data_IF_305999826009
#
_entry.id   IF_305999826009
#
_cell.length_a   1.000
_cell.length_b   1.000
_cell.length_c   1.000
_cell.angle_alpha   90.00
_cell.angle_beta   90.00
_cell.angle_gamma   90.00
#
_symmetry.space_group_name_H-M   'P 1'
#
loop_
_entity.id
_entity.type
_entity.pdbx_description
1 polymer ?
#
# COMPACT_ATOMS: atom_id res chain seq x y z
N UNK A 1 15.50 4.14 22.92
CA UNK A 1 15.57 4.15 21.86
C UNK A 1 16.79 3.24 20.87
N UNK A 2 16.67 2.87 19.67
CA UNK A 2 17.95 2.26 19.35
C UNK A 2 19.37 3.44 19.32
N UNK A 3 19.04 4.73 18.55
CA UNK A 3 19.76 5.84 18.26
C UNK A 3 18.61 7.16 18.93
N UNK A 4 19.70 8.14 18.95
CA UNK A 4 19.21 9.56 19.40
C UNK A 4 18.13 9.80 17.76
N UNK A 5 17.35 10.36 18.29
CA UNK A 5 16.27 10.79 17.39
C UNK A 5 16.69 11.90 16.00
N UNK A 6 16.71 11.98 14.87
CA UNK A 6 17.08 13.10 14.37
C UNK A 6 15.31 14.29 14.06
N UNK A 7 14.53 13.49 14.43
CA UNK A 7 13.76 14.56 14.17
C UNK A 7 12.20 13.92 15.17
N UNK A 8 11.30 14.38 15.86
CA UNK A 8 10.54 13.85 16.37
C UNK A 8 9.11 15.06 16.46
N UNK A 9 7.82 14.27 15.65
CA UNK A 9 6.79 14.45 15.51
C UNK A 9 5.31 14.50 16.33
N UNK A 10 4.86 15.42 16.71
CA UNK A 10 3.88 14.67 17.82
C UNK A 10 2.56 15.01 17.12
N UNK A 11 1.29 14.25 16.70
CA UNK A 11 0.47 14.01 16.28
C UNK A 11 -0.82 13.94 17.44
N UNK A 12 -1.94 14.58 16.79
CA UNK A 12 -3.14 14.20 18.09
C UNK A 12 -3.63 13.57 16.52
N UNK A 13 -4.40 12.35 16.57
CA UNK A 13 -5.14 12.08 15.78
C UNK A 13 -6.70 12.04 15.78
N UNK A 14 -7.79 11.76 15.06
CA UNK A 14 -9.24 12.13 14.96
C UNK A 14 -9.92 11.28 16.24
N UNK A 15 -9.25 10.46 16.76
CA UNK A 15 -10.00 9.84 18.32
C UNK A 15 -9.55 10.18 19.37
N UNK A 16 -8.50 11.37 19.23
CA UNK A 16 -8.41 12.17 20.43
C UNK A 16 -6.12 11.40 20.91
N UNK A 17 -6.11 10.51 20.23
CA UNK A 17 -4.92 9.85 21.09
C UNK A 17 -3.88 10.77 20.38
N UNK A 18 -2.84 10.96 20.91
CA UNK A 18 -1.30 10.90 21.03
C UNK A 18 -0.16 10.67 20.82
N UNK A 19 0.31 10.50 19.70
CA UNK A 19 1.44 9.47 19.16
C UNK A 19 2.53 10.61 19.21
N UNK A 20 3.62 9.99 19.39
CA UNK A 20 5.32 10.64 19.10
C UNK A 20 6.05 9.73 18.30
N UNK A 21 6.46 10.38 17.14
CA UNK A 21 6.99 9.07 15.88
C UNK A 21 8.16 10.47 16.08
N UNK A 22 9.34 8.91 16.44
CA UNK A 22 10.19 9.23 16.11
C UNK A 22 11.34 8.97 14.79
N UNK A 23 12.42 9.35 14.57
CA UNK A 23 12.85 9.10 13.15
C UNK A 23 14.41 9.22 13.68
N UNK A 24 14.54 7.85 13.35
CA UNK A 24 16.11 6.94 14.47
C UNK A 24 16.59 6.26 13.16
N UNK A 25 17.58 6.06 13.50
CA UNK A 25 18.73 4.76 12.54
C UNK A 25 18.53 4.04 13.26
N UNK A 26 18.21 2.41 12.74
CA UNK A 26 18.12 1.08 13.33
C UNK A 26 19.37 0.29 12.38
N UNK A 27 20.04 -0.13 13.02
CA UNK A 27 21.29 -1.25 12.58
C UNK A 27 19.83 -3.03 12.52
N UNK A 28 20.35 -3.00 11.16
CA UNK A 28 19.42 -4.60 10.82
C UNK A 28 20.02 -5.53 12.18
N UNK A 29 18.85 -6.55 12.27
CA UNK A 29 19.21 -7.58 13.36
C UNK A 29 19.13 -9.16 12.18
N UNK A 30 20.33 -9.31 11.46
CA UNK A 30 19.89 -10.33 10.71
C UNK A 30 19.73 -11.54 11.68
N UNK A 31 18.51 -12.72 10.95
CA UNK A 31 18.54 -13.57 11.11
C UNK A 31 19.48 -14.61 10.69
N UNK A 32 19.73 -15.97 11.09
CA UNK A 32 20.63 -17.31 10.57
C UNK A 32 20.07 -17.21 8.84
N UNK A 33 20.59 -17.73 8.08
CA UNK A 33 20.21 -18.00 6.68
C UNK A 33 19.05 -19.17 6.85
N UNK A 34 18.65 -18.94 5.76
CA UNK A 34 17.44 -20.18 5.98
C UNK A 34 17.41 -20.42 4.51
N UNK A 35 17.38 -21.78 3.46
CA UNK A 35 17.44 -21.86 2.48
C UNK A 35 15.91 -21.97 1.64
N UNK A 36 15.25 -21.21 2.32
CA UNK A 36 13.23 -21.54 2.16
C UNK A 36 13.00 -20.05 1.09
N UNK A 37 12.32 -20.25 0.05
CA UNK A 37 11.34 -19.33 -0.14
C UNK A 37 10.07 -20.07 -0.68
N UNK A 38 9.12 -18.47 -0.29
CA UNK A 38 7.80 -19.03 -0.56
C UNK A 38 7.01 -17.43 -1.58
N UNK A 39 6.23 -18.06 -2.47
CA UNK A 39 5.44 -17.45 -3.18
C UNK A 39 3.93 -17.18 -2.62
N UNK A 40 3.60 -15.97 -2.45
CA UNK A 40 2.36 -15.45 -1.68
C UNK A 40 1.06 -14.86 -3.27
N UNK A 41 -0.02 -15.78 -3.16
CA UNK A 41 -0.80 -15.12 -3.87
C UNK A 41 -1.85 -14.03 -2.91
N UNK A 42 -2.53 -13.21 -3.33
CA UNK A 42 -3.20 -12.26 -2.74
C UNK A 42 -4.33 -12.19 -3.20
N UNK A 43 -5.55 -12.50 -2.09
CA UNK A 43 -7.08 -12.91 -2.27
C UNK A 43 -8.15 -11.91 -1.21
N UNK A 44 -8.81 -11.76 -1.69
CA UNK A 44 -10.46 -11.67 -0.71
C UNK A 44 -10.93 -12.65 -0.34
N UNK A 45 -10.63 -13.96 -0.95
CA UNK A 45 -11.50 -15.45 -0.07
C UNK A 45 -10.46 -15.94 1.00
N UNK A 46 -8.93 -15.67 0.68
CA UNK A 46 -7.98 -16.15 1.63
C UNK A 46 -6.47 -14.52 1.38
N UNK A 47 -6.97 -14.21 2.47
CA UNK A 47 -5.74 -12.88 2.49
C UNK A 47 -4.47 -13.08 1.59
N UNK A 48 -3.90 -14.18 2.12
CA UNK A 48 -2.76 -14.89 1.32
C UNK A 48 -3.18 -16.55 1.53
N UNK A 49 -2.16 -16.38 0.47
CA UNK A 49 -2.58 -18.32 -0.37
C UNK A 49 -0.97 -18.59 -0.66
N UNK A 50 0.25 -19.32 0.41
CA UNK A 50 0.93 -19.45 0.25
C UNK A 50 1.42 -20.88 -0.50
N UNK A 51 2.71 -20.74 -1.38
CA UNK A 51 3.34 -21.81 -2.42
C UNK A 51 3.48 -23.33 -1.64
N UNK A 52 3.71 -22.97 -0.28
CA UNK A 52 3.28 -24.39 0.64
C UNK A 52 1.98 -24.98 0.94
N UNK A 53 0.89 -24.19 0.51
CA UNK A 53 -0.09 -25.01 0.57
C UNK A 53 -1.09 -23.95 1.56
N UNK A 54 -0.21 -23.35 2.81
CA UNK A 54 -1.00 -22.89 3.75
C UNK A 54 -2.00 -21.22 2.91
N UNK A 55 -3.41 -21.77 3.62
CA UNK A 55 -4.58 -20.40 3.28
C UNK A 55 -4.65 -19.47 4.71
N UNK A 56 -4.29 -18.51 4.51
CA UNK A 56 -4.62 -17.29 5.47
C UNK A 56 -6.05 -16.41 5.29
N UNK A 57 -6.99 -16.89 6.09
CA UNK A 57 -7.87 -15.83 6.23
C UNK A 57 -8.06 -14.80 6.51
N UNK A 58 -8.30 -14.02 5.66
CA UNK A 58 -8.81 -12.35 5.80
C UNK A 58 -9.29 -11.80 7.70
N UNK A 59 -8.90 -10.55 7.78
CA UNK A 59 -9.61 -10.67 9.23
C UNK A 59 -10.76 -9.78 9.00
N UNK A 60 -11.67 -10.18 9.59
CA UNK A 60 -13.10 -9.32 9.29
C UNK A 60 -13.37 -8.27 10.22
N UNK A 61 -12.36 -7.82 10.38
CA UNK A 61 -12.97 -6.86 11.75
C UNK A 61 -13.54 -5.69 11.35
N UNK A 62 -13.55 -5.17 10.46
CA UNK A 62 -14.53 -4.20 10.00
C UNK A 62 -15.66 -4.98 10.02
N UNK A 63 -16.33 -5.92 9.40
CA UNK A 63 -17.26 -6.76 8.81
C UNK A 63 -17.80 -6.71 10.16
N UNK A 64 -17.20 -7.16 10.90
CA UNK A 64 -17.59 -7.40 12.44
C UNK A 64 -18.13 -6.03 13.32
N UNK A 65 -17.76 -5.15 13.26
CA UNK A 65 -18.13 -3.91 13.91
C UNK A 65 -18.88 -2.78 13.07
N UNK A 66 -19.42 -3.29 11.70
CA UNK A 66 -20.42 -2.71 10.67
C UNK A 66 -21.91 -2.28 11.53
N UNK A 67 -22.31 -3.43 12.17
CA UNK A 67 -23.31 -2.94 13.22
C UNK A 67 -23.48 -1.67 13.58
N UNK A 68 -21.92 -1.72 14.65
CA UNK A 68 -21.63 -0.58 15.54
C UNK A 68 -21.24 0.69 14.84
N UNK A 69 -20.79 0.53 14.08
CA UNK A 69 -20.13 1.54 13.01
C UNK A 69 -21.48 2.44 12.17
N UNK A 70 -22.43 1.83 11.87
CA UNK A 70 -23.78 2.45 10.92
C UNK A 70 -24.49 3.11 12.21
N UNK A 71 -24.76 2.39 13.41
CA UNK A 71 -25.26 3.06 14.69
C UNK A 71 -24.79 4.42 14.99
N UNK A 72 -23.65 4.50 15.19
CA UNK A 72 -22.96 5.43 15.12
C UNK A 72 -22.91 6.53 14.42
N UNK A 73 -22.72 6.26 13.19
CA UNK A 73 -22.48 7.29 11.61
C UNK A 73 -24.17 7.85 12.09
N UNK A 74 -24.97 7.11 12.09
CA UNK A 74 -26.57 7.46 12.12
C UNK A 74 -26.88 8.56 13.04
N UNK A 75 -26.41 7.72 14.58
CA UNK A 75 -26.17 9.11 15.66
C UNK A 75 -25.86 10.59 15.13
N UNK A 76 -24.73 10.85 14.45
CA UNK A 76 -23.52 11.55 14.28
C UNK A 76 -24.47 12.35 12.90
N UNK A 77 -25.47 12.02 12.14
CA UNK A 77 -26.00 12.64 10.78
C UNK A 77 -26.89 13.41 11.82
N UNK A 78 -27.58 12.74 12.87
CA UNK A 78 -28.68 13.77 13.61
C UNK A 78 -28.28 14.69 14.82
N UNK A 79 -26.93 14.99 14.73
CA UNK A 79 -26.56 16.51 15.53
C UNK A 79 -26.63 16.95 14.61
N UNK A 80 -27.00 18.16 15.44
CA UNK A 80 -26.87 19.70 15.35
C UNK A 80 -25.22 20.62 15.66
N UNK A 81 -25.05 20.98 13.96
CA UNK A 81 -24.00 21.10 13.69
C UNK A 81 -23.29 22.56 14.15
N UNK A 82 -22.19 22.48 14.78
CA UNK A 82 -21.21 22.95 15.53
C UNK A 82 -21.45 23.06 16.82
N UNK A 83 -21.92 21.86 17.39
CA UNK A 83 -23.01 21.32 18.70
C UNK A 83 -21.48 20.69 19.48
N UNK A 84 -21.30 20.23 20.89
CA UNK A 84 -20.21 19.91 21.26
C UNK A 84 -20.80 18.40 21.77
N UNK A 85 -22.07 17.98 21.56
CA UNK A 85 -22.30 16.88 21.11
C UNK A 85 -22.11 16.35 19.53
N UNK A 86 -22.10 16.96 18.95
CA UNK A 86 -21.53 16.89 17.21
C UNK A 86 -20.25 15.98 17.31
N UNK A 87 -19.14 17.52 18.55
CA UNK A 87 -17.82 17.01 18.16
C UNK A 87 -18.16 15.68 19.19
N UNK A 88 -18.86 15.50 19.89
CA UNK A 88 -18.36 14.14 21.35
C UNK A 88 -18.89 13.00 20.01
N UNK A 89 -19.61 12.93 18.91
CA UNK A 89 -20.54 11.52 18.73
C UNK A 89 -19.32 11.48 17.21
N UNK A 90 -18.46 12.84 16.35
CA UNK A 90 -17.60 12.62 15.46
C UNK A 90 -16.27 11.75 16.38
N UNK A 91 -15.63 12.16 17.65
CA UNK A 91 -14.69 10.80 18.36
C UNK A 91 -15.08 9.54 18.91
N UNK A 92 -16.67 10.06 19.04
CA UNK A 92 -16.84 8.35 18.79
C UNK A 92 -16.76 7.65 17.53
N UNK A 93 -16.75 8.18 16.56
CA UNK A 93 -16.90 7.57 15.47
C UNK A 93 -15.14 7.21 14.99
N UNK A 94 -14.64 8.05 15.74
CA UNK A 94 -13.10 7.92 15.19
C UNK A 94 -12.57 6.95 15.55
N UNK A 95 -12.63 7.02 16.80
CA UNK A 95 -12.34 6.19 18.17
C UNK A 95 -12.92 4.46 17.35
N UNK A 96 -13.71 4.22 16.82
CA UNK A 96 -14.25 3.18 16.17
C UNK A 96 -13.13 2.63 15.23
N UNK A 97 -12.97 3.58 14.17
CA UNK A 97 -12.05 3.69 13.23
C UNK A 97 -11.03 3.15 13.15
N UNK A 98 -10.29 4.20 14.53
CA UNK A 98 -8.92 3.70 15.02
C UNK A 98 -8.72 2.83 15.43
N UNK A 99 -9.68 1.76 16.55
CA UNK A 99 -9.59 -0.03 16.81
C UNK A 99 -9.45 -0.70 15.69
N UNK A 100 -10.82 -0.45 14.31
CA UNK A 100 -10.47 -1.42 13.37
C UNK A 100 -9.02 -1.13 13.08
N UNK A 101 -8.21 0.35 12.50
CA UNK A 101 -6.86 -0.11 12.13
C UNK A 101 -5.99 -0.42 12.94
N UNK A 102 -6.19 -0.35 14.21
CA UNK A 102 -4.96 -1.18 14.98
C UNK A 102 -5.03 -2.55 15.03
N UNK A 103 -6.35 -3.25 14.86
CA UNK A 103 -6.47 -4.65 15.22
C UNK A 103 -5.77 -4.94 13.64
N UNK A 104 -5.86 -4.27 12.71
CA UNK A 104 -6.18 -4.70 11.43
C UNK A 104 -4.32 -5.07 11.29
N UNK A 105 -3.74 -3.56 11.31
CA UNK A 105 -2.26 -3.52 11.94
C UNK A 105 -1.78 -4.57 12.79
N UNK A 106 -1.86 -4.93 13.80
CA UNK A 106 -1.37 -6.09 14.82
C UNK A 106 -1.39 -7.59 13.72
N UNK A 107 -2.32 -7.57 13.60
CA UNK A 107 -3.13 -9.12 12.59
C UNK A 107 -1.90 -9.02 11.46
N UNK A 108 -1.69 -7.89 11.11
CA UNK A 108 -0.91 -7.85 9.67
C UNK A 108 1.01 -7.99 10.25
N UNK A 109 1.14 -7.45 11.07
CA UNK A 109 2.34 -7.50 12.05
C UNK A 109 2.99 -8.71 12.19
N UNK A 110 1.89 -9.38 12.92
CA UNK A 110 1.85 -10.58 13.36
C UNK A 110 2.61 -11.80 12.18
N UNK A 111 1.42 -11.43 11.43
CA UNK A 111 1.33 -12.44 9.77
C UNK A 111 3.08 -12.16 9.26
N UNK A 112 3.04 -10.91 8.84
CA UNK A 112 4.47 -10.77 8.12
C UNK A 112 5.45 -10.75 9.05
N UNK A 113 5.88 -10.89 10.20
CA UNK A 113 7.38 -11.15 11.13
C UNK A 113 6.75 -12.48 10.98
N UNK A 114 5.79 -13.63 11.27
CA UNK A 114 5.97 -15.27 10.84
C UNK A 114 6.68 -15.29 9.32
N UNK A 115 6.06 -14.68 8.46
CA UNK A 115 6.41 -15.45 7.16
C UNK A 115 8.28 -14.98 6.27
N UNK A 116 8.09 -13.41 7.24
CA UNK A 116 10.04 -13.11 7.07
C UNK A 116 10.56 -13.95 7.94
N UNK A 117 10.38 -14.48 9.14
CA UNK A 117 10.90 -14.98 9.91
C UNK A 117 11.23 -16.68 9.30
N UNK A 118 10.45 -17.47 8.99
CA UNK A 118 10.47 -18.74 8.28
C UNK A 118 10.71 -18.87 6.51
N UNK A 119 11.41 -17.52 6.11
CA UNK A 119 11.79 -17.89 4.42
C UNK A 119 12.63 -16.66 4.37
N UNK A 120 13.69 -17.04 3.76
CA UNK A 120 14.51 -16.33 3.34
C UNK A 120 14.36 -15.23 2.34
N UNK A 121 13.98 -16.21 0.74
CA UNK A 121 13.04 -15.12 -0.02
C UNK A 121 11.61 -15.14 -0.01
N UNK A 122 10.96 -13.95 0.30
CA UNK A 122 9.38 -14.11 0.16
C UNK A 122 8.85 -13.36 -1.29
N UNK A 123 8.33 -13.86 -2.18
CA UNK A 123 7.64 -13.44 -3.30
C UNK A 123 5.94 -13.16 -3.41
N UNK A 124 5.96 -11.67 -3.95
CA UNK A 124 4.00 -11.41 -4.07
C UNK A 124 3.94 -11.21 -5.48
N UNK A 125 2.75 -10.89 -5.86
CA UNK A 125 2.49 -9.96 -6.77
C UNK A 125 2.14 -8.79 -6.81
N UNK A 126 2.75 -7.61 -7.87
CA UNK A 126 2.22 -6.36 -7.71
C UNK A 126 0.68 -5.91 -7.67
N UNK A 127 -0.52 -6.22 -6.65
CA UNK A 127 -1.52 -5.52 -6.91
C UNK A 127 -1.04 -3.92 -7.37
N UNK A 128 -2.85 -3.74 -8.27
CA UNK A 128 -3.37 -2.39 -8.58
C UNK A 128 -3.78 -1.75 -7.52
N UNK A 129 -3.77 -1.75 -6.05
CA UNK A 129 -5.20 -2.05 -4.46
C UNK A 129 -5.52 -0.47 -5.53
N UNK A 130 -4.60 0.61 -5.65
CA UNK A 130 -5.37 2.02 -5.89
C UNK A 130 -6.64 1.79 -6.86
N UNK A 131 -6.29 0.89 -7.93
CA UNK A 131 -7.22 0.94 -9.28
C UNK A 131 -8.36 -0.07 -8.50
N UNK A 132 -8.03 -0.81 -7.63
CA UNK A 132 -8.86 -1.94 -7.42
C UNK A 132 -10.07 -1.16 -5.90
N UNK A 133 -9.80 -0.16 -5.59
CA UNK A 133 -10.53 0.44 -4.24
C UNK A 133 -11.14 1.47 -5.48
N UNK A 134 -11.12 1.79 -6.48
CA UNK A 134 -12.52 2.36 -7.44
C UNK A 134 -13.18 1.68 -7.50
N UNK A 135 -13.70 0.14 -7.47
CA UNK A 135 -14.65 -0.56 -7.20
C UNK A 135 -15.31 -0.70 -5.94
N UNK A 136 -16.51 0.13 -6.10
CA UNK A 136 -17.07 0.40 -4.72
C UNK A 136 -18.01 -0.82 -4.25
N UNK A 137 -18.50 -2.05 -4.87
CA UNK A 137 -18.33 -2.98 -4.36
C UNK A 137 -17.49 -3.52 -3.41
N UNK A 138 -16.39 -3.68 -4.36
CA UNK A 138 -15.00 -4.78 -3.22
C UNK A 138 -14.38 -3.63 -2.19
N UNK A 139 -14.40 -2.06 -2.78
CA UNK A 139 -13.53 -1.09 -2.25
C UNK A 139 -13.16 -1.54 -0.52
N UNK A 140 -14.47 -1.49 -0.08
CA UNK A 140 -14.46 -2.30 1.45
C UNK A 140 -13.89 -3.04 1.89
N UNK A 141 -14.18 -4.32 1.49
CA UNK A 141 -13.48 -5.93 1.59
C UNK A 141 -12.01 -5.32 1.57
N UNK A 142 -11.13 -4.57 0.40
CA UNK A 142 -9.71 -4.95 -0.44
C UNK A 142 -9.48 -3.80 0.69
N UNK A 143 -9.65 -2.67 1.66
CA UNK A 143 -9.54 -1.60 2.13
C UNK A 143 -9.39 -2.70 3.43
N UNK A 144 -10.17 -3.44 4.16
CA UNK A 144 -10.03 -4.38 5.38
C UNK A 144 -8.81 -5.52 4.77
N UNK A 145 -8.45 -6.09 3.86
CA UNK A 145 -7.84 -6.95 4.14
C UNK A 145 -6.42 -6.35 4.33
N UNK A 146 -5.92 -4.86 3.51
CA UNK A 146 -4.84 -4.16 4.15
C UNK A 146 -3.67 -4.55 3.52
N UNK A 147 -3.95 -5.33 1.64
CA UNK A 147 -2.52 -5.68 1.22
C UNK A 147 -1.07 -4.73 0.85
N UNK A 148 -1.60 -3.12 0.76
CA UNK A 148 -0.64 -2.60 0.67
C UNK A 148 0.20 -2.38 1.65
N UNK A 149 -0.46 -2.18 3.43
CA UNK A 149 -0.09 -1.96 4.15
C UNK A 149 0.84 -3.81 4.86
N UNK A 150 0.49 -4.90 4.23
CA UNK A 150 0.92 -5.88 4.51
C UNK A 150 2.39 -6.23 3.85
N UNK A 151 2.65 -5.85 2.54
CA UNK A 151 3.86 -5.47 1.66
C UNK A 151 4.79 -4.42 2.20
N UNK A 152 4.59 -3.34 2.46
CA UNK A 152 5.29 -2.58 3.40
C UNK A 152 6.11 -2.93 4.58
N UNK A 153 5.00 -3.49 5.25
CA UNK A 153 5.68 -4.50 6.57
C UNK A 153 6.36 -5.54 6.46
N UNK A 154 6.00 -6.36 4.98
CA UNK A 154 7.32 -7.50 4.45
C UNK A 154 8.32 -6.94 4.27
N UNK A 155 8.58 -5.80 3.33
CA UNK A 155 9.63 -4.79 3.38
C UNK A 155 10.44 -4.40 4.08
N UNK A 156 9.58 -4.07 5.14
CA UNK A 156 10.32 -3.27 6.24
C UNK A 156 11.34 -4.28 6.64
N UNK A 157 10.54 -5.07 7.23
CA UNK A 157 10.89 -6.65 8.46
C UNK A 157 12.09 -7.36 7.32
N UNK A 158 11.96 -7.21 5.73
CA UNK A 158 12.86 -8.29 4.86
C UNK A 158 14.47 -7.43 5.08
N UNK A 159 14.53 -6.24 5.27
CA UNK A 159 15.66 -5.05 5.63
C UNK A 159 16.44 -5.28 7.00
N UNK A 160 15.16 -5.67 8.15
CA UNK A 160 15.76 -5.73 9.46
C UNK A 160 16.25 -7.11 9.59
N UNK A 161 15.87 -7.90 8.79
CA UNK A 161 16.25 -9.44 9.50
C UNK A 161 17.03 -9.87 8.14
N UNK A 162 17.37 -9.47 7.59
CA UNK A 162 18.52 -9.56 6.31
C UNK A 162 17.50 -10.93 5.41
N UNK A 163 16.65 -10.80 4.81
CA UNK A 163 15.58 -11.75 3.77
C UNK A 163 15.53 -10.55 2.43
N UNK A 164 14.80 -11.54 1.52
CA UNK A 164 14.53 -10.73 0.62
C UNK A 164 12.93 -10.85 0.25
N UNK A 165 12.52 -9.91 -0.38
CA UNK A 165 10.95 -9.73 -0.43
C UNK A 165 10.85 -9.30 -2.01
N UNK A 166 10.42 -10.11 -2.76
CA UNK A 166 10.66 -10.27 -4.49
C UNK A 166 8.82 -9.81 -5.27
N UNK A 167 9.06 -8.79 -5.55
CA UNK A 167 7.29 -8.33 -5.99
C UNK A 167 7.40 -8.13 -8.08
N UNK A 168 6.86 -9.93 -8.87
CA UNK A 168 6.56 -9.43 -9.73
C UNK A 168 5.40 -9.11 -10.51
N UNK A 169 6.09 -8.72 -11.83
CA UNK A 169 5.28 -8.05 -12.48
C UNK A 169 3.67 -8.46 -12.61
N UNK A 170 2.32 -7.80 -12.30
CA UNK A 170 1.52 -7.96 -12.15
C UNK A 170 0.31 -8.83 -13.77
N UNK A 171 0.55 -8.24 -14.64
CA UNK A 171 0.85 -8.91 -15.94
C UNK A 171 0.67 -10.36 -15.92
N UNK A 172 1.87 -10.88 -15.27
CA UNK A 172 2.05 -12.25 -15.07
C UNK A 172 0.79 -13.49 -15.21
N UNK A 173 0.67 -14.03 -16.10
CA UNK A 173 -1.04 -15.30 -16.08
C UNK A 173 -0.46 -15.81 -15.18
N UNK A 174 -0.20 -16.10 -13.58
CA UNK A 174 0.37 -16.63 -12.46
C UNK A 174 -1.36 -17.76 -12.15
N UNK A 175 -2.12 -17.27 -12.26
CA UNK A 175 -3.40 -18.12 -12.20
C UNK A 175 -4.30 -18.91 -13.57
N UNK A 176 -3.37 -18.78 -14.39
CA UNK A 176 -3.85 -19.42 -15.66
C UNK A 176 -2.44 -20.07 -16.20
N UNK A 177 -1.49 -20.37 -15.48
CA UNK A 177 -0.64 -21.34 -16.02
C UNK A 177 -0.34 -22.48 -15.26
N UNK A 178 -0.53 -23.91 -16.07
CA UNK A 178 -0.26 -24.77 -15.00
C UNK A 178 1.43 -24.86 -14.01
N UNK A 179 1.28 -24.82 -12.75
CA UNK A 179 2.65 -25.25 -11.90
C UNK A 179 3.48 -25.89 -12.67
N UNK A 180 3.32 -27.23 -13.05
CA UNK A 180 3.81 -28.56 -13.31
C UNK A 180 4.03 -29.21 -14.43
N UNK A 181 3.47 -28.43 -15.20
CA UNK A 181 3.64 -28.81 -16.68
C UNK A 181 4.30 -26.99 -17.42
N UNK A 182 3.70 -25.96 -17.36
CA UNK A 182 3.47 -24.89 -17.76
C UNK A 182 2.58 -24.54 -18.95
N UNK A 183 1.41 -25.29 -18.85
CA UNK A 183 0.39 -25.09 -20.02
C UNK A 183 -0.32 -23.89 -19.57
N UNK A 184 -0.79 -23.03 -20.43
CA UNK A 184 -1.27 -21.59 -20.09
C UNK A 184 -2.99 -21.73 -20.87
N UNK A 185 -3.64 -22.46 -19.93
CA UNK A 185 -5.02 -22.98 -20.23
C UNK A 185 -5.80 -21.90 -19.67
N UNK A 186 -5.51 -20.16 -19.58
CA UNK A 186 -6.17 -19.46 -19.87
C UNK A 186 -6.91 -18.93 -18.86
N UNK A 187 -7.51 -17.64 -18.74
CA UNK A 187 -8.50 -17.18 -17.73
C UNK A 187 -9.25 -17.88 -17.42
N UNK A 188 -9.58 -18.25 -15.96
CA UNK A 188 -10.16 -19.06 -14.89
C UNK A 188 -11.49 -18.20 -14.67
N UNK A 189 -12.88 -18.63 -14.45
CA UNK A 189 -14.20 -18.35 -13.46
C UNK A 189 -13.75 -18.11 -11.92
N UNK A 190 -13.94 -17.15 -11.43
CA UNK A 190 -13.77 -17.20 -9.56
C UNK A 190 -14.05 -17.99 -9.37
N UNK A 191 -15.37 -18.42 -9.79
CA UNK A 191 -15.67 -19.52 -8.99
C UNK A 191 -15.04 -21.44 -8.67
N UNK A 192 -14.38 -21.53 -9.98
CA UNK A 192 -13.31 -22.78 -10.24
C UNK A 192 -12.10 -22.51 -9.10
N UNK A 193 -12.71 -23.63 -8.04
CA UNK A 193 -10.98 -23.58 -7.49
C UNK A 193 -10.34 -24.29 -7.55
N UNK A 194 -10.63 -25.41 -7.81
CA UNK A 194 -9.91 -26.92 -8.19
C UNK A 194 -10.13 -27.02 -9.94
N UNK A 195 -8.76 -27.30 -10.32
CA UNK A 195 -9.38 -27.99 -12.40
C UNK A 195 -7.76 -28.73 -12.14
N UNK A 196 -8.34 -29.66 -13.70
CA UNK A 196 -7.27 -30.29 -13.74
C UNK A 196 -6.90 -30.22 -15.71
N UNK A 197 -5.26 -29.87 -14.52
CA UNK A 197 -4.66 -29.49 -16.55
C UNK A 197 -4.87 -30.23 -17.53
N UNK A 198 -5.25 -29.89 -18.78
CA UNK A 198 -5.46 -30.89 -20.28
C UNK A 198 -4.16 -31.35 -20.48
N UNK A 199 -3.19 -30.38 -20.36
CA UNK A 199 -1.75 -30.99 -21.07
C UNK A 199 -0.82 -32.27 -20.42
N UNK A 200 -0.89 -32.14 -18.86
CA UNK A 200 -0.15 -33.07 -18.09
C UNK A 200 -1.01 -33.63 -17.23
N UNK A 201 -3.02 -33.58 -17.14
CA UNK A 201 -3.29 -34.51 -16.23
C UNK A 201 -3.37 -34.03 -14.25
N UNK A 202 -2.31 -32.77 -13.90
CA UNK A 202 -2.09 -32.50 -12.93
C UNK A 202 -3.49 -31.64 -12.46
N UNK A 203 -3.59 -32.33 -11.14
CA UNK A 203 -5.53 -31.29 -10.40
C UNK A 203 -4.79 -30.28 -9.68
N UNK A 204 -4.76 -28.98 -9.58
CA UNK A 204 -4.66 -27.47 -8.99
C UNK A 204 -5.65 -27.33 -8.35
N UNK A 205 -5.39 -27.04 -7.30
CA UNK A 205 -6.15 -25.62 -6.32
C UNK A 205 -5.49 -24.56 -7.37
N UNK A 206 -6.63 -23.72 -7.55
CA UNK A 206 -5.89 -22.63 -8.67
C UNK A 206 -5.31 -21.54 -7.14
N UNK A 207 -5.43 -21.19 -6.45
CA UNK A 207 -4.67 -19.96 -5.19
C UNK A 207 -3.66 -20.45 -5.65
N UNK A 208 -3.43 -21.83 -5.11
CA UNK A 208 -1.91 -22.60 -4.46
C UNK A 208 -1.11 -22.25 -5.92
N UNK A 209 -1.59 -23.03 -6.87
CA UNK A 209 -1.14 -23.08 -8.06
C UNK A 209 -0.79 -21.43 -8.95
N UNK A 210 -0.96 -20.02 -8.41
CA UNK A 210 -1.13 -19.16 -8.57
C UNK A 210 -0.08 -18.94 -7.43
N UNK A 211 0.06 -19.20 -6.42
CA UNK A 211 1.17 -18.72 -5.43
C UNK A 211 2.63 -19.65 -5.85
N UNK A 212 2.43 -21.12 -6.02
CA UNK A 212 4.07 -21.83 -7.23
C UNK A 212 4.46 -20.56 -8.45
N UNK A 213 3.35 -20.53 -9.49
CA UNK A 213 3.93 -19.77 -10.10
C UNK A 213 4.49 -18.51 -9.81
N UNK A 214 4.07 -17.83 -8.47
CA UNK A 214 4.27 -16.22 -8.31
C UNK A 214 5.94 -16.80 -7.73
N UNK A 215 5.88 -17.47 -7.10
CA UNK A 215 7.47 -18.35 -6.61
C UNK A 215 8.77 -18.66 -7.81
N UNK A 216 7.91 -19.36 -8.74
CA UNK A 216 8.50 -19.24 -10.02
C UNK A 216 9.13 -18.25 -10.55
N UNK A 217 8.10 -17.21 -10.85
CA UNK A 217 8.65 -16.30 -11.77
C UNK A 217 9.72 -15.45 -11.04
N UNK A 218 9.36 -15.61 -9.96
CA UNK A 218 10.12 -14.40 -8.86
C UNK A 218 11.36 -14.66 -8.72
N UNK A 219 11.72 -15.94 -8.59
CA UNK A 219 12.97 -16.90 -8.70
C UNK A 219 14.11 -16.67 -9.84
N UNK A 220 13.64 -16.74 -10.88
CA UNK A 220 13.85 -16.48 -12.26
C UNK A 220 14.10 -15.29 -12.49
N UNK A 221 13.25 -13.99 -12.20
CA UNK A 221 13.72 -12.13 -11.65
C UNK A 221 15.12 -12.17 -11.60
N UNK A 222 15.19 -12.66 -10.09
CA UNK A 222 16.26 -12.46 -9.29
C UNK A 222 17.44 -13.30 -10.10
N UNK A 223 17.06 -14.26 -10.70
CA UNK A 223 18.63 -15.06 -10.89
C UNK A 223 19.20 -14.11 -12.42
N UNK A 224 17.82 -13.80 -13.11
CA UNK A 224 18.25 -12.93 -14.31
C UNK A 224 18.71 -11.59 -13.99
N UNK A 225 18.65 -10.96 -12.83
CA UNK A 225 19.14 -10.05 -12.03
C UNK A 225 20.65 -9.85 -11.95
N UNK A 226 20.78 -11.06 -11.38
CA UNK A 226 22.45 -11.42 -11.19
C UNK A 226 23.18 -12.01 -12.24
N UNK A 227 22.65 -11.86 -13.68
CA UNK A 227 23.59 -12.27 -14.67
C UNK A 227 23.43 -13.79 -15.11
N UNK A 228 22.43 -14.57 -14.50
CA UNK A 228 22.56 -16.50 -14.50
C UNK A 228 21.84 -16.17 -16.08
N UNK A 229 21.14 -15.46 -17.01
CA UNK A 229 20.95 -15.99 -18.05
C UNK A 229 19.43 -17.27 -17.80
N UNK A 230 18.98 -17.41 -16.41
CA UNK A 230 18.01 -18.54 -16.51
C UNK A 230 16.45 -17.44 -16.91
N UNK A 231 16.28 -18.23 -18.23
CA UNK A 231 14.92 -18.17 -18.44
C UNK A 231 13.97 -18.43 -17.56
N UNK A 232 12.47 -17.83 -17.15
CA UNK A 232 11.67 -18.35 -16.53
C UNK A 232 11.47 -19.62 -17.20
N UNK A 233 11.06 -20.95 -16.46
CA UNK A 233 11.04 -22.41 -17.23
C UNK A 233 10.02 -22.19 -18.44
N UNK A 234 10.91 -22.62 -19.38
CA UNK A 234 10.61 -22.50 -20.74
C UNK A 234 9.49 -22.25 -21.37
N UNK A 235 7.87 -22.02 -20.61
CA UNK A 235 7.13 -22.13 -21.62
C UNK A 235 6.26 -20.42 -21.18
N UNK A 236 6.61 -19.48 -20.76
CA UNK A 236 6.42 -17.89 -20.54
C UNK A 236 6.39 -17.15 -22.30
N UNK A 237 7.05 -17.61 -23.31
CA UNK A 237 7.32 -16.98 -24.07
C UNK A 237 5.85 -16.27 -24.78
N UNK A 238 5.04 -16.37 -24.84
CA UNK A 238 3.99 -16.51 -25.74
C UNK A 238 2.99 -15.57 -25.14
N UNK A 239 3.30 -14.96 -23.92
CA UNK A 239 2.18 -13.96 -23.12
C UNK A 239 2.41 -12.40 -23.73
N UNK A 240 3.56 -12.61 -23.90
CA UNK A 240 4.59 -10.62 -24.16
C UNK A 240 4.79 -10.63 -25.66
N UNK A 241 3.49 -10.23 -26.54
CA UNK A 241 3.64 -9.65 -27.74
C UNK A 241 3.57 -8.17 -27.04
N UNK A 242 5.11 -7.35 -27.58
CA UNK A 242 5.44 -6.30 -28.07
C UNK A 242 5.05 -4.86 -27.66
N UNK A 243 5.58 -4.28 -27.43
CA UNK A 243 5.44 -2.99 -27.59
C UNK A 243 7.11 -2.37 -26.98
N UNK A 244 7.51 -1.37 -28.00
CA UNK A 244 8.90 -1.14 -28.35
C UNK A 244 9.68 -0.35 -26.81
N UNK A 245 10.91 -0.49 -26.38
CA UNK A 245 11.72 0.20 -25.56
C UNK A 245 11.78 1.73 -26.28
N UNK A 246 10.72 2.82 -25.17
CA UNK A 246 11.29 4.17 -25.83
C UNK A 246 12.65 4.42 -24.85
N UNK A 247 13.62 4.34 -25.72
CA UNK A 247 15.32 4.65 -25.59
C UNK A 247 14.91 6.60 -25.03
N UNK A 248 15.30 6.43 -23.63
CA UNK A 248 15.51 7.58 -23.00
C UNK A 248 17.13 8.13 -23.28
N UNK A 249 17.01 8.94 -24.30
CA UNK A 249 18.14 9.39 -24.44
C UNK A 249 18.25 10.47 -23.49
N UNK A 250 19.46 10.54 -23.10
CA UNK A 250 19.89 11.54 -22.17
C UNK A 250 19.57 12.61 -22.81
N UNK A 251 19.01 14.05 -22.77
CA UNK A 251 19.54 14.91 -22.78
C UNK A 251 20.04 15.84 -21.47
N UNK A 252 21.35 15.57 -21.68
CA UNK A 252 22.14 16.76 -20.74
C UNK A 252 21.99 18.52 -21.25
N UNK A 253 20.97 19.03 -20.87
CA UNK A 253 20.72 20.30 -20.69
C UNK A 253 21.75 20.90 -19.20
N UNK A 254 22.48 21.40 -20.17
CA UNK A 254 23.59 22.07 -19.79
C UNK A 254 23.13 23.67 -19.48
N UNK A 255 22.80 24.03 -18.21
CA UNK A 255 22.76 25.24 -17.34
C UNK A 255 24.04 26.38 -17.38
N UNK A 256 23.72 26.79 -18.83
CA UNK A 256 24.98 27.63 -18.66
C UNK A 256 24.61 29.16 -17.72
N UNK A 257 25.70 29.65 -16.96
CA UNK A 257 25.40 30.41 -16.40
C UNK A 257 25.27 31.54 -17.50
N UNK A 258 24.85 32.43 -17.49
CA UNK A 258 24.99 33.93 -18.19
C UNK A 258 25.26 34.82 -17.11
N UNK A 259 26.86 34.99 -16.51
CA UNK A 259 27.49 36.20 -16.08
C UNK A 259 27.74 37.45 -17.73
N UNK A 260 27.29 38.47 -17.55
CA UNK A 260 27.69 39.54 -18.33
C UNK A 260 27.58 40.81 -17.29
N UNK A 261 28.46 41.69 -17.78
CA UNK A 261 29.07 43.09 -16.48
C UNK A 261 28.93 43.80 -16.69
N UNK A 262 29.14 44.46 -15.44
CA UNK A 262 29.23 45.95 -14.99
C UNK A 262 29.65 47.20 -15.98
N UNK A 263 28.64 47.89 -15.70
CA UNK A 263 28.97 49.31 -16.24
C UNK A 263 28.08 50.60 -16.02
N UNK A 264 28.44 51.75 -14.74
CA UNK A 264 28.18 52.43 -14.58
C UNK A 264 27.00 53.87 -14.47
N UNK A 265 27.14 54.55 -13.43
CA UNK A 265 25.99 55.81 -13.48
C UNK A 265 25.08 55.74 -12.92
N UNK A 266 24.32 56.13 -11.62
CA UNK A 266 24.65 57.90 -11.34
C UNK A 266 23.33 58.25 -10.59
N UNK A 267 23.62 59.29 -9.31
CA UNK A 267 22.23 60.04 -8.89
C UNK A 267 21.51 59.35 -8.25
N UNK A 268 21.91 59.77 -6.95
CA UNK A 268 20.58 60.66 -6.20
C UNK A 268 19.03 60.81 -6.16
N UNK A 269 18.07 60.18 -5.14
CA UNK A 269 17.70 61.07 -4.29
C UNK A 269 16.43 59.95 -3.76
N UNK A 270 16.56 60.50 -2.48
CA UNK A 270 15.42 60.50 -0.86
C UNK A 270 14.12 61.33 -1.49
N UNK A 271 12.97 61.49 -0.78
CA UNK A 271 11.76 60.42 0.16
C UNK A 271 10.61 60.05 -0.15
N UNK A 272 9.23 59.61 1.17
CA UNK A 272 8.50 60.57 1.11
C UNK A 272 7.05 59.43 0.81
N UNK A 273 6.48 58.63 2.08
CA UNK A 273 5.83 59.09 2.88
C UNK A 273 4.38 58.71 3.22
N UNK A 274 4.04 58.60 4.63
CA UNK A 274 2.47 58.54 5.12
C UNK A 274 1.98 57.25 5.19
N UNK A 275 1.66 56.26 6.08
CA UNK A 275 0.96 56.68 7.35
C UNK A 275 -0.34 57.01 7.28
N UNK A 276 -1.30 56.18 7.20
CA UNK A 276 -2.55 56.22 8.52
C UNK A 276 -3.17 55.44 7.97
N UNK A 277 -3.81 54.15 8.69
CA UNK A 277 -4.54 54.53 10.06
C UNK A 277 -6.32 54.38 10.61
N UNK A 278 -6.96 53.87 11.39
CA UNK A 278 -8.38 53.93 11.96
C UNK A 278 -9.25 52.92 11.16
N UNK A 279 -9.58 51.85 12.45
CA UNK A 279 -10.41 51.42 13.30
C UNK A 279 -11.82 51.79 13.23
N UNK A 280 -12.67 51.03 13.75
CA UNK A 280 -14.32 50.88 14.68
C UNK A 280 -15.08 50.20 13.80
N UNK A 281 -15.69 49.11 14.15
CA UNK A 281 -16.53 48.60 15.70
C UNK A 281 -17.45 49.07 15.39
N UNK A 282 -18.78 48.56 15.76
CA UNK A 282 -20.33 48.09 16.25
C UNK A 282 -21.14 48.52 15.21
N UNK A 283 -22.54 47.88 14.79
CA UNK A 283 -23.08 47.49 15.75
C UNK A 283 -24.46 46.44 14.85
N UNK A 284 -24.66 45.48 15.99
CA UNK A 284 -26.10 44.87 15.70
C UNK A 284 -27.39 44.91 14.19
N UNK A 285 -28.38 43.85 14.85
CA UNK A 285 -29.59 44.00 13.88
C UNK A 285 -30.21 42.56 13.27
N UNK A 286 -31.14 42.36 13.53
CA UNK A 286 -31.80 41.32 13.51
C UNK A 286 -32.21 40.99 12.45
N UNK A 287 -32.94 39.62 11.70
CA UNK A 287 -34.10 39.10 11.15
C UNK A 287 -33.95 37.47 10.72
N UNK A 288 -34.58 36.71 11.02
CA UNK A 288 -34.58 35.83 9.81
C UNK A 288 -35.81 35.91 8.57
N UNK A 289 -36.16 34.68 8.04
CA UNK A 289 -35.71 33.33 7.99
C UNK A 289 -36.14 33.09 6.43
N UNK A 290 -35.73 31.87 6.25
CA UNK A 290 -35.99 30.82 5.58
C UNK A 290 -35.62 30.38 3.43
N UNK A 291 -35.90 29.45 3.09
CA UNK A 291 -35.67 28.55 1.84
C UNK A 291 -33.95 28.12 1.85
N UNK A 292 -33.80 26.83 1.57
CA UNK A 292 -34.02 26.18 0.72
C UNK A 292 -33.20 24.85 0.34
N UNK A 293 -33.75 24.28 0.05
CA UNK A 293 -33.82 22.42 -0.46
C UNK A 293 -32.64 21.79 -0.29
#
# INVERSE_FOLDING_TARGET
>A
MPSDPSSVTVIRDASGRYFASFVVEVEPTPLPANGKAVGIDLGLASLAVTSAGEKIAPPKFLRSALKRLRRLQRNLKHKQKGSNRLAAARRQVAKLHATIADKRLDFLHQLSTRIIRENQTVVLEDLNVSGMLKNKQLARSIADAGWRQFRILLESKAVQYDRQVLVINRWLPTSQVCSTCGHHDGKKELSIREWQCPSCGAIHDRDVNAALNILAAGLAESHNGRGAGISPPLRWRQAVKRQPTRSLRHSHAQRRRNLRPSGRGGSQARPGAAQADRRRQADNGAAGPDVYR
#
